data_IF_199060279063
#
_entry.id   IF_199060279063
#
_cell.length_a   1.000
_cell.length_b   1.000
_cell.length_c   1.000
_cell.angle_alpha   90.00
_cell.angle_beta   90.00
_cell.angle_gamma   90.00
#
_symmetry.space_group_name_H-M   'P 1'
#
loop_
_entity.id
_entity.type
_entity.pdbx_description
1 polymer ?
#
# COMPACT_ATOMS: atom_id res chain seq x y z
N UNK A 1 45.62 15.72 1.83
CA UNK A 1 45.00 15.20 2.32
C UNK A 1 45.42 13.70 2.24
N UNK A 2 46.05 12.87 3.20
CA UNK A 2 46.66 11.86 2.86
C UNK A 2 45.39 10.80 2.78
N UNK A 3 45.18 10.23 1.35
CA UNK A 3 44.29 9.16 0.76
C UNK A 3 45.47 7.77 1.42
N UNK A 4 44.19 7.11 1.70
CA UNK A 4 44.73 5.62 2.36
C UNK A 4 45.22 5.00 0.96
N UNK A 5 46.41 4.45 0.64
CA UNK A 5 46.87 3.66 -0.35
C UNK A 5 45.76 2.66 -0.79
N UNK A 6 45.17 1.92 -0.34
CA UNK A 6 43.85 0.87 -0.41
C UNK A 6 42.90 1.64 -1.43
N UNK A 7 42.01 3.14 -0.79
CA UNK A 7 41.40 3.83 -1.48
C UNK A 7 41.61 4.48 -2.79
N UNK A 8 42.92 4.81 -2.86
CA UNK A 8 43.90 5.41 -4.17
C UNK A 8 43.85 4.77 -4.96
N UNK A 9 44.11 3.16 -4.67
CA UNK A 9 44.36 2.06 -5.60
C UNK A 9 42.75 1.53 -6.13
N UNK A 10 42.11 1.26 -5.07
CA UNK A 10 40.64 0.90 -5.35
C UNK A 10 39.84 1.90 -6.24
N UNK A 11 40.12 2.92 -6.32
CA UNK A 11 39.55 4.15 -7.20
C UNK A 11 39.74 4.25 -8.79
N UNK A 12 41.22 3.83 -8.55
CA UNK A 12 41.78 3.79 -9.86
C UNK A 12 41.75 2.55 -10.62
N UNK A 13 41.67 1.64 -9.76
CA UNK A 13 40.77 -0.01 -10.63
C UNK A 13 39.25 0.69 -11.26
N UNK A 14 38.24 1.11 -10.42
CA UNK A 14 37.50 1.56 -10.64
C UNK A 14 36.96 2.51 -11.81
N UNK A 15 37.64 3.70 -11.98
CA UNK A 15 38.27 4.55 -13.07
C UNK A 15 38.56 3.59 -14.46
N UNK A 16 39.58 2.92 -14.01
CA UNK A 16 40.47 1.57 -15.15
C UNK A 16 41.49 3.19 -16.23
N UNK A 17 42.71 2.57 -16.40
CA UNK A 17 43.35 3.19 -17.50
C UNK A 17 42.71 2.62 -19.18
N UNK A 18 43.25 3.54 -20.08
CA UNK A 18 43.23 3.53 -21.42
C UNK A 18 43.27 2.18 -22.06
N UNK A 19 44.43 1.48 -21.22
CA UNK A 19 44.91 0.51 -21.57
C UNK A 19 43.89 -1.03 -20.75
N UNK A 20 43.55 -0.32 -19.66
CA UNK A 20 42.63 -1.54 -18.88
C UNK A 20 41.15 -1.86 -19.51
N UNK A 21 40.87 -2.38 -20.44
CA UNK A 21 39.61 -2.64 -21.35
C UNK A 21 38.77 -3.48 -20.69
N UNK A 22 39.82 -5.04 -19.87
CA UNK A 22 38.58 -5.85 -19.77
C UNK A 22 38.11 -5.49 -18.06
N UNK A 23 38.95 -4.77 -17.13
CA UNK A 23 38.58 -4.21 -15.85
C UNK A 23 37.42 -2.80 -15.75
N UNK A 24 37.38 -1.80 -17.09
CA UNK A 24 36.17 -1.23 -17.13
C UNK A 24 34.73 -2.21 -17.47
N UNK A 25 34.98 -3.16 -18.31
CA UNK A 25 33.83 -3.59 -18.99
C UNK A 25 33.20 -4.28 -17.90
N UNK A 26 33.91 -5.27 -16.59
CA UNK A 26 33.46 -6.10 -15.77
C UNK A 26 32.90 -5.23 -14.96
N UNK A 27 33.12 -3.66 -14.15
CA UNK A 27 32.34 -2.86 -13.60
C UNK A 27 31.50 -2.61 -13.98
N UNK A 28 31.21 -1.97 -15.62
CA UNK A 28 30.18 -1.20 -15.99
C UNK A 28 29.22 -2.10 -15.94
N UNK A 29 29.40 -3.49 -16.45
CA UNK A 29 28.51 -4.61 -16.67
C UNK A 29 27.74 -4.96 -14.92
N UNK A 30 29.02 -4.86 -14.03
CA UNK A 30 28.10 -5.09 -12.69
C UNK A 30 27.24 -3.94 -12.34
N UNK A 31 27.79 -2.66 -12.60
CA UNK A 31 26.90 -1.88 -12.36
C UNK A 31 25.58 -1.63 -12.72
N UNK A 32 25.58 -2.23 -14.33
CA UNK A 32 24.42 -1.90 -15.29
C UNK A 32 23.71 -3.22 -14.44
N UNK A 33 24.08 -3.96 -13.99
CA UNK A 33 23.12 -4.91 -13.49
C UNK A 33 22.28 -4.63 -12.10
N UNK A 34 22.97 -3.71 -11.28
CA UNK A 34 22.46 -2.95 -10.17
C UNK A 34 21.57 -2.20 -10.47
N UNK A 35 22.34 -1.22 -11.29
CA UNK A 35 21.18 -0.24 -11.94
C UNK A 35 19.71 -0.48 -12.46
N UNK A 36 20.01 -1.91 -13.18
CA UNK A 36 18.53 -2.15 -13.78
C UNK A 36 17.89 -2.82 -12.75
N UNK A 37 18.17 -4.07 -11.56
CA UNK A 37 17.54 -4.26 -10.35
C UNK A 37 17.05 -3.54 -9.77
N UNK A 38 17.57 -2.25 -9.56
CA UNK A 38 17.42 -1.26 -7.99
C UNK A 38 15.88 -0.10 -9.27
N UNK A 39 16.59 0.38 -10.46
CA UNK A 39 15.15 0.84 -11.10
C UNK A 39 13.78 0.23 -11.26
N UNK A 40 14.07 -1.23 -11.39
CA UNK A 40 12.85 -2.23 -11.52
C UNK A 40 12.34 -2.43 -10.43
N UNK A 41 13.07 -2.50 -9.51
CA UNK A 41 12.58 -2.35 -7.47
C UNK A 41 11.69 -1.08 -7.35
N UNK A 42 12.36 0.01 -7.68
CA UNK A 42 11.58 1.25 -7.34
C UNK A 42 10.78 1.50 -7.85
N UNK A 43 10.54 0.95 -9.31
CA UNK A 43 9.57 1.08 -10.12
C UNK A 43 8.29 0.12 -9.93
N UNK A 44 8.33 -1.08 -9.53
CA UNK A 44 7.75 -1.65 -9.23
C UNK A 44 6.54 -1.51 -7.95
N UNK A 45 7.70 -1.63 -7.27
CA UNK A 45 7.25 -1.06 -5.35
C UNK A 45 6.53 0.41 -5.36
N UNK A 46 6.88 1.12 -6.39
CA UNK A 46 6.20 2.19 -6.52
C UNK A 46 4.68 2.43 -7.14
N UNK A 47 4.49 1.49 -7.83
CA UNK A 47 2.97 1.06 -8.85
C UNK A 47 2.33 0.78 -7.83
N UNK A 48 2.97 -0.46 -6.94
CA UNK A 48 2.19 -1.40 -6.27
C UNK A 48 1.69 -0.49 -4.94
N UNK A 49 2.46 0.03 -4.50
CA UNK A 49 2.14 1.58 -3.20
C UNK A 49 1.74 2.43 -3.66
N UNK A 50 1.25 2.53 -4.92
CA UNK A 50 0.23 3.94 -4.89
C UNK A 50 -1.45 3.08 -5.34
N UNK A 51 -1.62 2.02 -6.15
CA UNK A 51 -2.04 1.08 -6.56
C UNK A 51 -2.81 0.64 -5.12
N UNK A 52 -2.43 0.11 -3.98
CA UNK A 52 -2.33 -0.14 -2.24
C UNK A 52 -3.37 1.34 -1.77
N UNK A 53 -2.78 2.48 -2.17
CA UNK A 53 -3.43 3.19 -1.94
C UNK A 53 -4.76 3.69 -2.70
N UNK A 54 -4.57 3.99 -3.81
CA UNK A 54 -5.87 3.92 -4.28
C UNK A 54 -6.93 3.20 -4.27
N UNK A 55 -6.65 1.93 -3.62
CA UNK A 55 -7.50 0.96 -3.25
C UNK A 55 -8.34 1.27 -1.83
N UNK A 56 -7.19 2.04 -1.12
CA UNK A 56 -7.47 2.06 0.44
C UNK A 56 -8.36 3.11 0.11
N UNK A 57 -7.75 4.07 -0.46
CA UNK A 57 -8.56 5.86 -0.75
C UNK A 57 -10.21 5.53 -1.25
N UNK A 58 -10.18 4.44 -2.38
CA UNK A 58 -11.68 4.14 -3.40
C UNK A 58 -12.71 3.52 -2.45
N UNK A 59 -12.53 2.78 -1.24
CA UNK A 59 -12.68 1.82 -0.37
C UNK A 59 -13.35 1.93 1.30
N UNK A 60 -11.52 2.25 1.76
CA UNK A 60 -12.14 2.87 2.37
C UNK A 60 -12.38 4.12 3.59
N UNK A 61 -12.36 4.75 2.27
CA UNK A 61 -12.89 6.63 2.24
C UNK A 61 -14.04 6.30 3.05
N UNK A 62 -14.95 5.67 2.04
CA UNK A 62 -16.55 6.04 2.00
C UNK A 62 -16.98 4.79 3.42
N UNK A 63 -16.89 3.89 3.16
CA UNK A 63 -17.39 3.11 4.43
C UNK A 63 -16.98 3.22 5.75
N UNK A 64 -17.40 2.35 7.09
CA UNK A 64 -16.86 2.51 8.14
C UNK A 64 -15.67 1.57 8.18
N UNK A 65 -14.56 2.61 8.82
CA UNK A 65 -13.24 1.89 9.08
C UNK A 65 -13.41 0.75 10.10
N UNK A 66 -13.52 1.54 11.81
CA UNK A 66 -13.93 0.87 12.47
C UNK A 66 -15.06 1.08 13.28
N UNK A 67 -15.62 0.26 14.35
CA UNK A 67 -17.26 0.11 15.44
C UNK A 67 -16.57 -0.39 16.22
N UNK A 68 -16.78 0.45 17.46
CA UNK A 68 -17.19 0.24 18.81
C UNK A 68 -18.76 -0.16 18.90
N UNK A 69 -18.80 -1.72 18.88
CA UNK A 69 -20.33 -1.84 19.25
C UNK A 69 -20.15 -2.91 20.49
N UNK A 70 -21.53 -3.54 20.75
CA UNK A 70 -21.76 -4.22 22.04
C UNK A 70 -22.08 -5.63 21.12
N UNK A 71 -21.94 -6.71 22.23
CA UNK A 71 -22.33 -8.40 21.83
C UNK A 71 -23.72 -8.60 21.22
N UNK A 72 -24.50 -7.25 21.66
CA UNK A 72 -26.22 -7.37 21.37
C UNK A 72 -26.20 -6.45 19.95
N UNK A 73 -25.36 -5.93 19.33
CA UNK A 73 -25.28 -5.56 18.16
C UNK A 73 -25.97 -3.90 18.00
N UNK A 74 -26.12 -3.11 19.47
CA UNK A 74 -26.69 -2.33 19.72
C UNK A 74 -25.65 -1.08 20.96
N UNK A 75 -25.87 0.07 21.00
CA UNK A 75 -25.18 0.59 21.94
C UNK A 75 -26.37 1.29 22.52
N UNK A 76 -26.18 1.80 24.10
CA UNK A 76 -27.08 2.83 24.46
C UNK A 76 -25.88 4.02 24.57
N UNK A 77 -26.12 5.07 23.76
CA UNK A 77 -25.11 6.20 24.00
C UNK A 77 -24.72 6.85 25.46
N UNK A 78 -25.67 6.72 25.91
CA UNK A 78 -25.91 6.85 27.59
C UNK A 78 -25.21 6.00 28.79
N UNK A 79 -25.44 4.97 28.31
CA UNK A 79 -24.34 4.08 29.19
C UNK A 79 -22.86 3.65 28.46
N UNK A 80 -22.11 3.90 27.50
CA UNK A 80 -21.65 3.78 26.72
C UNK A 80 -20.99 5.76 26.08
N UNK A 81 -20.79 6.47 26.89
CA UNK A 81 -20.62 7.98 26.32
C UNK A 81 -18.79 7.90 25.18
N UNK A 82 -19.46 9.00 24.44
CA UNK A 82 -18.19 8.65 23.84
C UNK A 82 -16.75 9.42 24.62
N UNK A 83 -17.07 9.87 25.54
CA UNK A 83 -16.12 10.66 26.57
C UNK A 83 -15.17 9.51 26.86
N UNK A 84 -15.40 8.33 27.32
CA UNK A 84 -14.84 7.17 27.67
C UNK A 84 -14.12 6.79 26.60
N UNK A 85 -14.43 6.43 25.33
CA UNK A 85 -13.56 6.48 24.24
C UNK A 85 -12.03 7.30 23.32
N UNK A 86 -12.69 8.95 23.82
CA UNK A 86 -11.81 9.95 23.44
C UNK A 86 -10.02 9.40 23.86
N UNK A 87 -9.69 8.53 24.81
CA UNK A 87 -8.48 7.98 25.03
C UNK A 87 -7.55 7.21 23.97
N UNK A 88 -8.70 6.73 22.60
CA UNK A 88 -8.40 5.63 21.91
C UNK A 88 -7.09 6.49 20.61
N UNK A 89 -5.68 5.80 21.11
CA UNK A 89 -4.85 6.33 20.13
C UNK A 89 -5.32 5.98 18.70
N UNK A 90 -4.58 7.23 17.84
CA UNK A 90 -4.69 6.57 16.25
C UNK A 90 -6.31 6.68 15.67
N UNK A 91 -7.55 7.35 16.63
CA UNK A 91 -8.76 8.01 16.04
C UNK A 91 -8.55 9.37 16.32
N UNK A 92 -9.18 9.97 14.89
CA UNK A 92 -9.63 11.52 14.58
C UNK A 92 -10.76 11.80 15.24
N UNK A 93 -11.71 11.19 15.01
CA UNK A 93 -13.06 11.37 14.90
C UNK A 93 -14.17 10.19 15.50
N UNK A 94 -15.12 10.51 16.57
CA UNK A 94 -16.33 9.23 16.62
C UNK A 94 -17.37 9.99 16.49
N UNK A 95 -18.17 8.83 15.67
CA UNK A 95 -19.40 9.49 15.30
C UNK A 95 -20.60 8.71 15.63
N UNK A 96 -21.49 8.80 16.08
CA UNK A 96 -22.73 7.73 16.27
C UNK A 96 -23.01 6.95 14.79
N UNK A 97 -23.56 5.92 14.68
CA UNK A 97 -23.98 4.93 13.47
C UNK A 97 -24.74 4.13 13.44
N UNK A 98 -25.46 4.24 12.80
CA UNK A 98 -26.94 2.67 12.73
C UNK A 98 -26.59 2.15 11.70
N UNK A 99 -26.10 1.39 11.27
CA UNK A 99 -25.78 0.47 10.06
C UNK A 99 -26.39 -0.73 10.19
N UNK A 100 -27.12 -1.30 8.62
CA UNK A 100 -27.38 -2.35 8.32
C UNK A 100 -26.87 -2.83 6.84
N UNK A 101 -27.10 -4.14 6.22
CA UNK A 101 -27.42 -4.69 4.94
C UNK A 101 -28.82 -4.44 4.64
N UNK A 102 -29.01 -3.87 3.81
CA UNK A 102 -30.45 -3.95 2.98
C UNK A 102 -30.71 -4.27 1.74
N UNK A 103 -32.04 -4.56 1.27
CA UNK A 103 -32.19 -5.24 -0.39
C UNK A 103 -33.25 -4.25 -0.63
N UNK A 104 -32.73 -3.75 -1.43
CA UNK A 104 -33.31 -2.32 -2.17
C UNK A 104 -34.21 -2.83 -3.63
N UNK A 105 -35.84 -2.23 -3.06
CA UNK A 105 -36.86 -2.96 -4.13
C UNK A 105 -37.21 -1.30 -4.74
N UNK A 106 -37.32 -1.68 -6.24
CA UNK A 106 -37.88 -0.58 -7.07
C UNK A 106 -39.54 -1.38 -7.36
N UNK A 107 -39.24 -0.31 -8.50
CA UNK A 107 -41.17 -0.91 -9.14
C UNK A 107 -40.40 -2.01 -10.39
N UNK A 108 -39.27 -1.92 -10.55
CA UNK A 108 -38.46 -2.98 -12.47
C UNK A 108 -37.62 -3.56 -11.39
N UNK A 109 -36.65 -3.48 -10.74
CA UNK A 109 -35.37 -3.83 -10.11
C UNK A 109 -35.42 -4.07 -8.57
N UNK A 110 -34.18 -5.28 -8.27
CA UNK A 110 -34.09 -4.95 -6.87
C UNK A 110 -32.49 -5.45 -6.84
N UNK A 111 -32.16 -4.74 -5.81
CA UNK A 111 -30.57 -4.08 -5.36
C UNK A 111 -30.28 -4.28 -4.18
N UNK A 112 -29.15 -4.84 -3.75
CA UNK A 112 -28.70 -5.04 -2.43
C UNK A 112 -27.72 -3.71 -1.94
N UNK A 113 -27.64 -3.53 -0.86
CA UNK A 113 -26.76 -2.26 -0.36
C UNK A 113 -26.64 -2.10 1.47
N UNK A 114 -25.62 -1.55 1.86
CA UNK A 114 -24.99 -0.75 2.99
C UNK A 114 -25.67 0.32 3.43
N UNK A 115 -26.99 0.20 4.36
CA UNK A 115 -27.45 1.15 4.95
C UNK A 115 -26.40 2.09 6.07
N UNK A 116 -26.46 3.21 5.70
CA UNK A 116 -25.47 4.18 6.82
C UNK A 116 -26.80 4.68 7.49
N UNK A 117 -27.19 4.88 8.68
CA UNK A 117 -28.08 5.92 9.32
C UNK A 117 -26.75 6.70 10.19
N UNK A 118 -26.88 7.99 9.69
CA UNK A 118 -25.90 9.76 10.41
C UNK A 118 -26.67 10.67 11.03
N UNK A 119 -26.01 11.41 11.61
CA UNK A 119 -26.82 12.71 12.16
C UNK A 119 -26.74 13.57 10.98
N UNK A 120 -27.67 14.48 10.74
CA UNK A 120 -27.90 15.04 9.43
C UNK A 120 -26.62 16.29 9.86
N UNK A 121 -26.15 16.84 11.01
CA UNK A 121 -25.14 17.57 11.41
C UNK A 121 -23.78 17.15 11.20
N UNK A 122 -23.74 15.48 11.06
CA UNK A 122 -22.46 14.51 11.15
C UNK A 122 -21.48 14.61 9.51
N UNK A 123 -20.14 15.04 9.16
CA UNK A 123 -19.49 15.32 7.88
C UNK A 123 -19.55 13.90 7.45
N UNK A 124 -19.97 13.92 5.85
CA UNK A 124 -20.13 12.61 5.50
C UNK A 124 -19.33 13.23 3.57
N UNK A 125 -18.81 12.28 3.87
CA UNK A 125 -17.93 12.09 2.20
C UNK A 125 -18.52 11.94 1.07
N UNK A 126 -19.95 11.28 1.08
CA UNK A 126 -21.05 10.75 0.39
C UNK A 126 -21.77 12.22 0.01
N UNK A 127 -21.71 12.82 1.49
CA UNK A 127 -23.05 13.51 0.82
C UNK A 127 -22.07 15.42 0.41
N UNK A 128 -21.08 15.11 0.52
CA UNK A 128 -20.03 15.87 -0.11
C UNK A 128 -19.96 15.89 -1.52
N UNK A 129 -20.33 14.64 -2.43
CA UNK A 129 -19.87 14.20 -3.62
C UNK A 129 -21.78 14.50 -3.97
N UNK A 130 -22.74 14.76 -4.08
CA UNK A 130 -23.90 14.83 -4.48
C UNK A 130 -24.26 15.13 -5.76
N UNK A 131 -24.56 14.85 -6.60
CA UNK A 131 -24.78 15.23 -7.97
C UNK A 131 -26.13 15.64 -7.98
N UNK A 132 -27.00 15.41 -7.22
CA UNK A 132 -28.77 15.37 -7.29
C UNK A 132 -29.15 15.20 -5.90
N UNK A 133 -30.14 16.49 -5.49
CA UNK A 133 -30.35 16.58 -3.95
C UNK A 133 -29.69 17.68 -3.33
N UNK A 134 -30.00 18.17 -2.08
CA UNK A 134 -29.44 18.65 -1.34
C UNK A 134 -29.45 17.96 0.49
N UNK A 135 -28.35 18.37 1.29
CA UNK A 135 -27.76 17.83 2.10
C UNK A 135 -29.18 17.71 3.38
N UNK A 136 -29.73 19.16 3.28
CA UNK A 136 -30.69 19.34 4.13
C UNK A 136 -31.84 18.72 3.79
N UNK A 137 -31.69 17.70 2.86
CA UNK A 137 -33.08 16.65 3.11
C UNK A 137 -32.86 15.41 3.51
N UNK A 138 -31.37 15.23 4.23
CA UNK A 138 -31.52 14.50 5.26
C UNK A 138 -31.84 14.69 6.41
N UNK A 139 -33.10 14.48 6.77
CA UNK A 139 -34.02 14.77 8.08
C UNK A 139 -34.55 13.61 8.74
N UNK A 140 -34.50 13.78 9.74
CA UNK A 140 -35.23 12.81 10.94
C UNK A 140 -36.88 12.35 10.53
N UNK A 141 -36.89 11.17 10.33
CA UNK A 141 -38.18 10.67 10.55
C UNK A 141 -39.22 10.93 9.01
N UNK A 142 -38.32 11.53 7.65
CA UNK A 142 -38.61 12.17 6.47
C UNK A 142 -38.82 10.37 6.10
N UNK A 143 -38.16 9.67 6.04
CA UNK A 143 -37.60 8.49 5.33
C UNK A 143 -36.77 8.96 4.11
N UNK A 144 -36.16 9.83 4.04
CA UNK A 144 -35.29 10.29 2.91
C UNK A 144 -34.28 9.38 2.65
N UNK A 145 -33.38 9.16 1.61
CA UNK A 145 -32.91 8.02 1.51
C UNK A 145 -31.90 8.64 0.16
N UNK A 146 -30.40 8.83 0.13
CA UNK A 146 -29.32 9.09 -0.75
C UNK A 146 -28.62 7.88 -1.04
N UNK A 147 -28.82 7.56 -2.36
CA UNK A 147 -28.01 6.35 -2.77
C UNK A 147 -27.11 6.69 -3.91
N UNK A 148 -26.10 5.61 -3.88
CA UNK A 148 -24.87 6.00 -4.92
C UNK A 148 -25.27 5.67 -6.47
N UNK A 149 -25.07 6.57 -7.33
CA UNK A 149 -25.36 6.73 -8.37
C UNK A 149 -25.47 5.49 -9.19
N UNK A 150 -24.90 4.16 -9.45
CA UNK A 150 -24.90 3.37 -10.14
C UNK A 150 -25.25 2.11 -9.35
N UNK A 151 -25.74 2.44 -7.79
CA UNK A 151 -27.02 1.92 -7.20
C UNK A 151 -28.68 2.31 -7.83
N UNK A 152 -28.55 3.23 -7.76
CA UNK A 152 -30.21 4.46 -8.80
C UNK A 152 -29.92 3.82 -10.05
N UNK A 153 -29.07 3.85 -10.80
CA UNK A 153 -29.05 3.59 -12.02
C UNK A 153 -29.45 1.68 -12.02
N UNK A 154 -29.20 0.74 -11.55
CA UNK A 154 -29.59 -0.35 -11.05
C UNK A 154 -30.81 -0.66 -10.56
N UNK A 155 -31.30 0.45 -9.75
CA UNK A 155 -32.99 0.29 -9.77
C UNK A 155 -33.53 0.68 -10.41
N UNK A 156 -33.01 1.78 -11.30
CA UNK A 156 -33.91 2.34 -12.22
C UNK A 156 -34.42 3.78 -11.68
N UNK A 157 -34.26 4.48 -10.57
CA UNK A 157 -34.80 5.26 -9.98
C UNK A 157 -34.17 6.55 -10.11
N UNK A 158 -34.90 7.79 -9.79
CA UNK A 158 -34.31 8.78 -10.05
C UNK A 158 -34.66 9.72 -8.77
N UNK A 159 -34.40 11.18 -8.57
CA UNK A 159 -34.92 11.94 -7.31
C UNK A 159 -35.94 12.17 -7.36
N UNK A 160 -37.00 12.02 -5.98
CA UNK A 160 -38.33 11.60 -6.19
C UNK A 160 -39.02 10.61 -6.37
N UNK A 161 -38.30 9.95 -6.93
CA UNK A 161 -38.68 8.33 -7.00
C UNK A 161 -38.72 7.96 -5.37
N UNK A 162 -39.94 6.76 -5.38
CA UNK A 162 -39.67 5.82 -3.96
C UNK A 162 -39.33 4.56 -4.05
N UNK A 163 -38.19 3.98 -3.03
CA UNK A 163 -37.25 2.87 -2.53
C UNK A 163 -38.30 2.11 -1.84
N UNK A 164 -38.62 0.95 -2.12
CA UNK A 164 -38.27 -0.22 -0.90
C UNK A 164 -37.24 -0.51 -0.15
N UNK A 165 -36.98 -0.08 1.39
CA UNK A 165 -35.74 -0.89 2.38
C UNK A 165 -36.19 -2.19 3.04
N UNK A 166 -35.82 -3.34 2.68
CA UNK A 166 -36.06 -4.17 3.65
C UNK A 166 -34.75 -4.90 4.36
N UNK A 167 -34.91 -5.24 5.72
CA UNK A 167 -33.71 -5.72 6.56
C UNK A 167 -34.78 -7.04 6.62
N UNK A 168 -33.97 -8.37 5.88
CA UNK A 168 -34.20 -9.68 6.33
C UNK A 168 -34.11 -10.06 7.52
N UNK A 169 -32.63 -9.46 8.22
CA UNK A 169 -32.38 -9.81 9.50
C UNK A 169 -32.87 -9.65 10.68
N UNK A 170 -34.16 -8.63 10.44
CA UNK A 170 -35.44 -7.76 11.49
C UNK A 170 -36.59 -8.12 11.44
N UNK A 171 -37.23 -9.41 11.82
CA UNK A 171 -38.99 -9.50 11.60
C UNK A 171 -39.80 -9.29 12.77
N UNK A 172 -40.81 -9.21 12.43
CA UNK A 172 -42.03 -8.92 13.10
C UNK A 172 -42.89 -10.55 13.26
N UNK A 173 -43.39 -10.94 14.37
CA UNK A 173 -44.58 -12.02 14.44
C UNK A 173 -45.70 -11.39 13.78
N UNK A 174 -46.13 -11.68 12.91
CA UNK A 174 -48.13 -11.09 12.46
C UNK A 174 -48.76 -12.46 12.45
N UNK A 175 -49.74 -12.20 12.45
CA UNK A 175 -50.94 -13.64 12.57
C UNK A 175 -50.71 -14.21 11.22
N UNK A 176 -50.28 -13.52 9.95
CA UNK A 176 -50.22 -14.34 9.05
C UNK A 176 -48.55 -14.54 8.66
N UNK A 177 -47.21 -15.12 9.86
CA UNK A 177 -46.33 -15.15 9.61
C UNK A 177 -45.29 -14.18 9.93
N UNK A 178 -43.69 -14.66 10.22
CA UNK A 178 -43.40 -13.66 10.05
C UNK A 178 -42.47 -12.91 8.98
N UNK A 179 -42.72 -11.16 9.27
CA UNK A 179 -42.66 -10.29 7.86
C UNK A 179 -41.33 -9.41 9.04
N UNK A 180 -40.27 -9.53 7.43
CA UNK A 180 -39.10 -8.87 8.04
C UNK A 180 -39.39 -7.24 8.23
N UNK A 181 -38.59 -6.63 8.51
CA UNK A 181 -38.67 -4.97 8.76
C UNK A 181 -38.66 -4.39 7.11
N UNK A 182 -39.69 -3.55 7.01
CA UNK A 182 -39.19 -2.92 5.35
C UNK A 182 -40.57 -1.39 5.40
N UNK A 183 -39.75 -0.25 4.95
CA UNK A 183 -40.18 0.41 4.39
C UNK A 183 -39.78 1.32 3.09
N UNK A 184 -41.43 2.39 3.01
CA UNK A 184 -41.20 2.84 1.46
C UNK A 184 -40.29 4.42 1.96
N UNK A 185 -39.03 4.53 1.39
CA UNK A 185 -38.07 5.55 1.61
C UNK A 185 -37.97 6.77 0.37
N UNK A 186 -38.06 8.27 0.35
CA UNK A 186 -38.19 9.14 -0.77
C UNK A 186 -36.21 8.89 -1.65
N UNK A 187 -36.06 8.76 -2.58
CA UNK A 187 -34.82 9.14 -2.75
C UNK A 187 -34.91 10.84 -2.91
N UNK A 188 -34.00 11.02 -1.97
CA UNK A 188 -34.00 12.52 -1.56
C UNK A 188 -32.40 13.27 -2.60
N UNK A 189 -31.32 12.28 -3.03
CA UNK A 189 -30.38 12.47 -3.39
C UNK A 189 -29.28 11.30 -4.22
N UNK A 190 -28.58 11.50 -4.83
CA UNK A 190 -27.97 10.61 -5.89
C UNK A 190 -26.45 11.37 -5.49
N UNK A 191 -25.33 10.75 -4.60
CA UNK A 191 -24.02 10.74 -4.87
C UNK A 191 -23.28 9.78 -5.78
N UNK A 192 -22.05 10.77 -6.32
CA UNK A 192 -21.14 10.05 -7.47
C UNK A 192 -19.52 10.00 -6.58
N UNK A 193 -19.25 8.72 -6.20
CA UNK A 193 -17.59 8.86 -5.74
C UNK A 193 -16.77 8.29 -6.88
N UNK A 194 -16.85 7.93 -7.64
CA UNK A 194 -16.22 6.97 -8.89
C UNK A 194 -15.72 5.74 -8.28
N UNK A 195 -16.51 5.23 -6.94
CA UNK A 195 -15.49 3.79 -6.55
C UNK A 195 -16.75 2.59 -6.59
N UNK A 196 -16.58 2.01 -5.04
CA UNK A 196 -17.36 0.75 -5.01
C UNK A 196 -18.74 1.39 -4.02
N UNK A 197 -19.05 2.39 -3.52
CA UNK A 197 -19.53 3.51 -2.81
C UNK A 197 -20.67 3.30 -3.73
N UNK A 198 -20.95 4.08 -4.81
CA UNK A 198 -21.48 4.22 -5.75
C UNK A 198 -22.64 3.08 -6.40
N UNK A 199 -22.45 1.94 -6.13
CA UNK A 199 -22.85 0.59 -6.42
C UNK A 199 -23.76 0.17 -5.31
N UNK A 200 -22.89 0.23 -3.80
CA UNK A 200 -23.49 -0.43 -2.88
C UNK A 200 -23.91 0.25 -1.47
N UNK A 201 -23.69 1.53 -1.44
CA UNK A 201 -23.83 2.40 -0.01
C UNK A 201 -24.97 3.10 -0.73
N UNK A 202 -25.55 3.41 0.64
CA UNK A 202 -26.61 4.51 0.93
C UNK A 202 -26.83 5.01 2.23
N UNK A 203 -27.16 6.38 2.35
CA UNK A 203 -27.36 7.30 3.40
C UNK A 203 -28.84 7.44 3.35
N UNK A 204 -28.54 7.35 5.29
CA UNK A 204 -30.42 7.93 5.83
C UNK A 204 -30.19 8.36 7.14
N UNK A 205 -31.47 9.29 7.60
CA UNK A 205 -31.03 9.57 8.98
C UNK A 205 -31.19 8.59 10.08
N UNK A 206 -29.79 8.97 10.78
CA UNK A 206 -29.75 7.89 11.85
C UNK A 206 -31.14 7.58 12.60
N UNK A 207 -32.38 8.16 12.97
CA UNK A 207 -33.29 7.93 13.56
C UNK A 207 -34.16 6.83 12.54
N UNK A 208 -34.25 7.18 11.56
CA UNK A 208 -35.05 6.18 10.46
C UNK A 208 -34.40 4.94 10.08
N UNK A 209 -33.28 4.74 10.47
CA UNK A 209 -32.33 3.61 10.14
C UNK A 209 -32.51 2.98 11.62
N UNK A 210 -32.18 3.75 12.78
CA UNK A 210 -33.10 2.95 14.29
C UNK A 210 -33.82 2.64 14.47
N UNK A 211 -35.34 3.49 13.71
CA UNK A 211 -36.59 2.52 13.56
C UNK A 211 -37.02 1.85 13.11
N UNK A 212 -36.19 1.32 11.45
CA UNK A 212 -36.16 0.14 10.49
C UNK A 212 -35.37 -1.00 11.24
N UNK A 213 -34.22 -0.69 12.09
CA UNK A 213 -33.83 -1.80 12.96
C UNK A 213 -34.61 -2.23 14.47
N UNK A 214 -35.43 -1.19 14.38
CA UNK A 214 -36.29 -1.33 16.16
C UNK A 214 -35.86 -1.27 16.99
N UNK A 215 -34.58 -0.02 17.06
CA UNK A 215 -33.88 0.03 17.89
C UNK A 215 -34.66 0.88 19.19
N UNK A 216 -34.50 0.80 20.16
CA UNK A 216 -35.44 1.67 21.20
C UNK A 216 -34.90 3.35 21.08
N UNK A 217 -35.77 4.11 21.09
CA UNK A 217 -35.05 5.90 20.82
C UNK A 217 -33.92 6.30 21.43
N UNK A 218 -32.88 6.73 20.70
CA UNK A 218 -31.48 6.86 21.08
C UNK A 218 -30.43 6.15 20.78
N UNK A 219 -30.45 4.79 20.66
CA UNK A 219 -29.39 3.76 20.78
C UNK A 219 -29.46 3.98 19.05
N UNK A 220 -28.18 3.42 19.17
CA UNK A 220 -27.39 3.48 18.16
C UNK A 220 -26.79 1.71 17.20
N UNK A 221 -25.92 1.49 16.33
CA UNK A 221 -25.33 0.07 16.22
C UNK A 221 -24.13 0.12 16.87
N UNK A 222 -23.17 1.48 17.03
CA UNK A 222 -22.23 1.24 17.58
C UNK A 222 -21.30 2.98 16.75
N UNK A 223 -20.09 3.11 17.74
CA UNK A 223 -19.54 4.47 17.88
C UNK A 223 -18.58 4.20 16.38
N UNK A 224 -18.72 4.66 15.20
CA UNK A 224 -17.55 4.85 14.10
C UNK A 224 -16.18 5.72 14.82
N UNK A 225 -15.41 4.40 14.13
CA UNK A 225 -14.24 5.70 14.17
C UNK A 225 -13.91 6.02 13.03
N UNK A 226 -13.06 7.31 12.91
CA UNK A 226 -12.48 7.63 12.16
C UNK A 226 -10.70 7.76 12.15
N UNK A 227 -9.87 6.76 11.56
CA UNK A 227 -8.86 6.42 12.25
C UNK A 227 -7.74 7.28 11.17
N UNK A 228 -6.63 7.37 11.79
CA UNK A 228 -5.55 8.42 10.89
C UNK A 228 -5.22 7.04 9.74
N UNK A 229 -4.42 5.82 10.27
CA UNK A 229 -3.90 4.69 9.31
C UNK A 229 -4.98 3.67 9.37
N UNK A 230 -6.33 3.70 8.33
CA UNK A 230 -7.25 2.41 8.28
C UNK A 230 -6.73 1.20 8.14
N UNK A 231 -5.45 0.66 7.58
CA UNK A 231 -4.95 -0.45 7.67
C UNK A 231 -4.56 -0.96 8.61
N UNK A 232 -4.10 -0.17 9.31
CA UNK A 232 -3.72 -0.90 10.99
C UNK A 232 -4.19 -1.01 11.96
N UNK A 233 -5.63 -0.98 11.58
CA UNK A 233 -6.86 -1.46 12.47
C UNK A 233 -6.56 -2.72 13.38
N UNK A 234 -5.86 -3.51 12.53
CA UNK A 234 -4.94 -5.06 13.75
C UNK A 234 -4.46 -4.37 14.72
N UNK A 235 -3.77 -3.40 15.31
CA UNK A 235 -3.21 -3.03 16.18
C UNK A 235 -3.86 -2.06 17.14
N UNK A 236 -4.53 -1.38 16.10
CA UNK A 236 -5.24 -0.66 17.39
C UNK A 236 -6.83 -1.59 17.54
N UNK A 237 -7.20 -2.29 16.83
CA UNK A 237 -8.20 -3.64 17.74
C UNK A 237 -7.86 -4.03 18.87
N UNK A 238 -6.10 -4.12 19.39
CA UNK A 238 -5.87 -4.64 20.57
C UNK A 238 -6.42 -3.24 21.97
N UNK A 239 -6.10 -2.43 21.45
CA UNK A 239 -6.20 -1.09 22.75
C UNK A 239 -7.43 -1.96 23.69
N UNK A 240 -7.41 -1.27 24.86
CA UNK A 240 -8.24 -2.16 25.59
C UNK A 240 -9.98 -1.31 26.00
N UNK A 241 -10.91 -1.80 25.90
CA UNK A 241 -12.12 -0.94 25.87
C UNK A 241 -13.05 -1.22 26.88
N UNK A 242 -13.27 -0.27 27.12
CA UNK A 242 -14.53 -0.23 28.45
C UNK A 242 -15.37 -2.01 28.31
N UNK A 243 -15.82 -2.22 29.38
CA UNK A 243 -16.68 -3.40 29.53
C UNK A 243 -17.78 -3.11 28.54
N UNK A 244 -18.26 -4.30 27.74
CA UNK A 244 -19.21 -4.61 27.38
C UNK A 244 -19.35 -4.15 25.65
N UNK A 245 -18.49 -3.80 25.14
CA UNK A 245 -17.66 -3.10 23.99
C UNK A 245 -17.05 -3.83 23.14
N UNK A 246 -16.69 -3.95 21.92
CA UNK A 246 -16.11 -4.92 21.31
C UNK A 246 -15.68 -4.32 19.98
N UNK A 247 -14.66 -4.40 19.11
CA UNK A 247 -14.16 -4.01 18.27
C UNK A 247 -15.23 -4.71 16.90
N UNK A 248 -15.33 -3.94 16.20
CA UNK A 248 -16.08 -4.53 14.37
C UNK A 248 -15.73 -3.73 13.66
N UNK A 249 -15.03 -4.19 11.94
CA UNK A 249 -14.05 -3.50 11.75
C UNK A 249 -14.21 -4.02 9.57
N UNK A 250 -13.88 -2.64 9.13
CA UNK A 250 -13.46 -3.06 8.03
C UNK A 250 -13.11 -4.63 7.13
N UNK A 251 -12.60 -5.49 7.93
CA UNK A 251 -11.18 -6.46 7.54
C UNK A 251 -13.03 -7.74 7.76
N UNK A 252 -14.10 -7.70 8.42
CA UNK A 252 -14.84 -8.34 8.71
C UNK A 252 -15.95 -8.57 6.89
N UNK A 253 -15.35 -7.31 6.42
CA UNK A 253 -16.10 -7.57 4.83
C UNK A 253 -15.08 -7.76 3.71
N UNK A 254 -14.07 -7.15 4.12
CA UNK A 254 -13.13 -6.59 3.05
C UNK A 254 -11.40 -7.48 3.51
N UNK A 255 -11.44 -7.87 4.24
CA UNK A 255 -10.33 -8.67 4.89
C UNK A 255 -9.42 -9.40 4.20
N UNK A 256 -10.11 -10.31 3.53
CA UNK A 256 -9.86 -11.52 2.61
C UNK A 256 -9.51 -10.24 1.22
N UNK A 257 -10.27 -9.59 1.15
CA UNK A 257 -9.44 -8.84 -0.40
C UNK A 257 -8.14 -8.49 -0.19
N UNK A 258 -8.04 -7.57 1.32
CA UNK A 258 -6.62 -6.70 1.44
C UNK A 258 -5.62 -7.54 1.45
N UNK A 259 -5.85 -8.84 2.05
CA UNK A 259 -4.99 -10.12 2.37
C UNK A 259 -4.51 -10.36 1.29
N UNK A 260 -5.07 -10.57 -0.21
CA UNK A 260 -4.86 -11.11 -0.96
C UNK A 260 -4.06 -9.75 -1.94
N UNK A 261 -4.75 -8.72 -1.98
CA UNK A 261 -3.33 -7.78 -2.26
C UNK A 261 -1.83 -7.81 -1.58
N UNK A 262 -2.02 -8.26 -0.01
CA UNK A 262 -0.98 -8.42 0.37
C UNK A 262 0.11 -9.10 0.16
N UNK A 263 -0.45 -10.39 0.22
CA UNK A 263 0.30 -12.07 -0.50
C UNK A 263 0.54 -11.34 -1.72
N UNK A 264 -0.23 -10.40 -3.15
CA UNK A 264 0.45 -10.28 -4.23
C UNK A 264 1.93 -9.25 -4.09
N UNK A 265 1.59 -8.51 -3.01
CA UNK A 265 2.71 -7.83 -2.85
C UNK A 265 3.94 -8.24 -2.58
N UNK A 266 3.81 -9.09 -1.53
CA UNK A 266 4.76 -10.29 -1.06
C UNK A 266 5.08 -11.20 -2.08
N UNK A 267 4.45 -11.28 -3.14
CA UNK A 267 4.99 -12.50 -3.79
C UNK A 267 5.76 -11.72 -4.84
N UNK A 268 5.22 -10.68 -5.10
CA UNK A 268 6.01 -9.48 -5.93
C UNK A 268 7.66 -9.01 -5.43
N UNK A 269 7.80 -9.08 -4.28
CA UNK A 269 9.00 -8.49 -3.14
C UNK A 269 9.90 -10.08 -3.48
N UNK A 270 9.33 -11.03 -3.73
CA UNK A 270 9.94 -12.69 -3.52
C UNK A 270 10.61 -12.32 -5.08
N UNK A 271 9.98 -12.11 -6.16
CA UNK A 271 10.33 -11.96 -7.17
C UNK A 271 11.13 -10.77 -7.43
N UNK A 272 11.14 -9.64 -7.31
CA UNK A 272 12.29 -8.52 -7.27
C UNK A 272 13.73 -9.33 -6.08
N UNK A 273 13.44 -9.54 -5.20
CA UNK A 273 14.58 -10.20 -4.70
C UNK A 273 15.82 -11.39 -4.89
N UNK A 274 14.59 -12.30 -6.12
CA UNK A 274 15.09 -12.94 -6.89
C UNK A 274 15.92 -12.34 -7.86
N UNK A 275 15.76 -11.15 -8.17
CA UNK A 275 16.71 -10.69 -9.11
C UNK A 275 17.35 -9.57 -8.86
N UNK A 276 17.50 -9.44 -7.38
CA UNK A 276 18.99 -8.72 -6.58
C UNK A 276 19.89 -10.12 -6.32
N UNK A 277 19.59 -11.39 -6.49
CA UNK A 277 19.83 -12.24 -6.03
C UNK A 277 20.61 -12.49 -7.10
N UNK A 278 20.65 -12.92 -8.27
CA UNK A 278 20.82 -13.00 -9.78
C UNK A 278 21.92 -11.74 -9.99
N UNK A 279 21.91 -10.43 -9.80
CA UNK A 279 22.41 -9.44 -9.96
C UNK A 279 24.30 -9.60 -8.83
N UNK A 280 23.39 -10.03 -7.52
CA UNK A 280 24.81 -10.57 -6.89
C UNK A 280 25.75 -11.27 -7.33
N UNK A 281 25.09 -12.37 -7.88
CA UNK A 281 26.15 -13.31 -8.65
C UNK A 281 26.70 -12.93 -9.62
N UNK A 282 26.51 -12.76 -10.47
CA UNK A 282 27.25 -11.57 -11.53
C UNK A 282 27.87 -10.54 -10.88
N UNK A 283 27.87 -10.00 -9.64
CA UNK A 283 29.28 -9.47 -9.65
C UNK A 283 30.31 -10.38 -9.16
N UNK A 284 29.89 -11.24 -8.31
CA UNK A 284 30.85 -12.22 -7.71
C UNK A 284 31.35 -13.20 -8.68
N UNK A 285 31.03 -13.63 -9.71
CA UNK A 285 31.53 -13.76 -11.03
C UNK A 285 32.39 -12.79 -11.83
N UNK A 286 31.78 -11.34 -12.07
CA UNK A 286 32.52 -10.93 -12.78
C UNK A 286 34.11 -10.30 -11.82
N UNK A 287 33.45 -9.98 -10.63
CA UNK A 287 35.21 -9.65 -9.55
C UNK A 287 35.84 -10.81 -9.79
N UNK A 288 35.40 -12.17 -9.56
CA UNK A 288 36.45 -13.24 -9.53
C UNK A 288 36.81 -13.25 -10.77
N UNK A 289 36.32 -13.16 -11.98
CA UNK A 289 37.46 -13.02 -13.09
C UNK A 289 38.25 -11.83 -13.08
N UNK A 290 37.77 -10.92 -12.48
CA UNK A 290 38.88 -9.68 -12.61
C UNK A 290 40.34 -9.85 -11.80
N UNK A 291 39.53 -10.26 -10.24
CA UNK A 291 40.69 -11.36 -9.91
C UNK A 291 41.94 -11.90 -10.28
N UNK A 292 41.37 -12.83 -11.47
CA UNK A 292 42.08 -13.60 -12.36
C UNK A 292 43.24 -13.36 -13.31
N UNK A 293 42.37 -12.21 -13.47
CA UNK A 293 43.55 -11.67 -14.58
C UNK A 293 44.37 -10.63 -13.91
N UNK A 294 44.07 -9.59 -12.64
CA UNK A 294 44.87 -8.83 -12.28
C UNK A 294 45.77 -9.82 -11.07
N UNK A 295 46.12 -10.94 -11.09
CA UNK A 295 47.00 -11.89 -10.24
C UNK A 295 48.62 -11.28 -10.44
N UNK A 296 49.27 -11.19 -11.20
CA UNK A 296 50.29 -10.61 -11.54
C UNK A 296 50.65 -9.40 -10.74
N UNK A 297 49.82 -8.13 -10.48
CA UNK A 297 49.74 -7.09 -10.12
C UNK A 297 49.45 -6.90 -8.51
N UNK A 298 48.71 -8.41 -8.06
CA UNK A 298 48.87 -7.97 -6.66
C UNK A 298 49.87 -9.05 -6.27
N UNK A 299 50.65 -10.06 -6.96
CA UNK A 299 51.87 -10.58 -6.79
C UNK A 299 52.61 -9.14 -6.37
N UNK A 300 52.98 -8.64 -7.67
CA UNK A 300 54.00 -7.08 -7.39
C UNK A 300 53.74 -6.65 -6.20
N UNK A 301 52.44 -6.01 -6.04
CA UNK A 301 52.14 -5.43 -4.89
C UNK A 301 52.53 -6.36 -3.43
N UNK A 302 52.06 -7.69 -3.16
CA UNK A 302 52.57 -8.60 -2.33
C UNK A 302 54.31 -8.22 -2.15
N UNK A 303 55.07 -8.36 -2.89
CA UNK A 303 56.71 -8.31 -3.04
C UNK A 303 56.86 -7.18 -2.71
N UNK A 304 56.10 -6.08 -2.73
CA UNK A 304 56.26 -4.84 -2.50
C UNK A 304 56.26 -4.22 -1.05
N UNK A 305 55.73 -5.33 -0.25
CA UNK A 305 55.29 -5.34 1.12
C UNK A 305 53.92 -5.04 1.49
N UNK A 306 53.16 -5.29 0.19
CA UNK A 306 51.58 -4.89 1.29
C UNK A 306 50.31 -5.66 1.50
N UNK A 307 50.23 -5.69 2.49
CA UNK A 307 50.24 -7.01 3.84
C UNK A 307 48.43 -7.66 3.03
N UNK A 308 47.93 -8.54 3.05
CA UNK A 308 46.88 -9.18 3.01
C UNK A 308 45.41 -8.52 2.54
N UNK A 309 44.99 -7.70 4.26
CA UNK A 309 44.48 -7.18 4.34
C UNK A 309 43.64 -5.65 3.28
N UNK A 310 45.17 -5.33 3.18
CA UNK A 310 45.01 -3.96 2.52
C UNK A 310 44.54 -4.25 0.74
N UNK A 311 45.12 -5.44 0.48
CA UNK A 311 44.72 -5.90 -1.01
C UNK A 311 43.35 -6.34 -1.04
N UNK A 312 42.93 -7.50 0.12
CA UNK A 312 41.25 -7.47 0.19
C UNK A 312 40.23 -6.02 0.27
N UNK A 313 40.73 -4.84 1.09
CA UNK A 313 40.31 -3.72 1.24
C UNK A 313 39.98 -2.92 -0.14
N UNK A 314 41.74 -3.13 -1.20
CA UNK A 314 41.16 -2.32 -2.62
C UNK A 314 40.25 -2.94 -3.62
N UNK A 315 40.40 -4.08 -3.75
CA UNK A 315 39.11 -5.32 -4.16
C UNK A 315 37.73 -4.92 -3.61
N UNK A 316 37.37 -4.74 -2.18
CA UNK A 316 36.69 -4.10 -1.74
C UNK A 316 36.26 -2.77 -2.09
N UNK A 317 36.80 -2.11 -2.21
CA UNK A 317 36.57 -0.78 -2.63
C UNK A 317 36.18 -0.88 -3.94
N UNK A 318 37.12 -1.37 -4.57
CA UNK A 318 36.08 -1.55 -6.18
C UNK A 318 34.90 -1.65 -6.57
N UNK A 319 34.78 -2.99 -5.76
CA UNK A 319 33.57 -3.70 -5.69
C UNK A 319 32.21 -2.77 -5.17
N UNK A 320 32.67 -2.02 -3.90
CA UNK A 320 31.70 -1.08 -3.10
C UNK A 320 31.29 0.13 -4.23
N UNK A 321 32.33 0.44 -5.03
CA UNK A 321 32.24 1.76 -5.83
C UNK A 321 31.36 1.35 -7.08
N UNK A 322 31.37 0.13 -7.66
CA UNK A 322 30.09 -0.57 -8.53
C UNK A 322 29.08 -0.42 -8.13
N UNK A 323 29.22 -1.28 -6.96
CA UNK A 323 27.29 -1.35 -5.77
C UNK A 323 26.57 0.02 -5.54
N UNK A 324 27.57 1.33 -5.19
CA UNK A 324 27.41 2.65 -4.64
C UNK A 324 26.76 3.42 -6.14
N UNK A 325 27.95 3.34 -7.40
CA UNK A 325 27.65 3.95 -8.64
C UNK A 325 26.29 3.61 -9.27
N UNK A 326 25.91 2.15 -9.09
CA UNK A 326 25.00 1.16 -9.71
C UNK A 326 23.46 1.57 -9.15
N UNK A 327 23.81 1.76 -7.51
CA UNK A 327 22.80 1.89 -6.71
C UNK A 327 22.42 3.11 -7.25
N UNK A 328 23.30 4.39 -6.57
CA UNK A 328 22.58 5.56 -7.16
C UNK A 328 22.08 5.76 -8.38
N UNK A 329 22.54 5.72 -9.34
CA UNK A 329 22.17 5.30 -10.94
C UNK A 329 20.47 4.40 -10.99
N UNK A 330 20.55 3.69 -10.39
CA UNK A 330 19.55 3.05 -10.22
C UNK A 330 18.61 3.84 -9.22
N UNK A 331 18.36 4.57 -8.34
CA UNK A 331 17.98 5.04 -7.64
C UNK A 331 17.25 6.04 -8.18
N UNK A 332 17.81 7.15 -9.47
CA UNK A 332 17.76 7.81 -9.61
C UNK A 332 16.74 7.95 -11.07
N UNK A 333 17.38 6.74 -11.47
CA UNK A 333 16.69 6.45 -12.72
C UNK A 333 15.36 5.58 -12.01
N UNK A 334 15.10 4.68 -11.80
CA UNK A 334 14.08 4.67 -10.81
C UNK A 334 13.26 5.54 -10.27
N UNK A 335 13.50 6.48 -9.56
CA UNK A 335 12.85 7.45 -9.15
C UNK A 335 12.07 8.34 -10.48
N UNK A 336 12.85 8.72 -11.16
CA UNK A 336 12.66 9.41 -12.54
C UNK A 336 11.43 8.48 -13.53
N UNK A 337 11.73 7.55 -13.56
CA UNK A 337 10.62 6.68 -14.91
C UNK A 337 9.83 6.46 -13.90
N UNK A 338 9.76 6.37 -12.55
CA UNK A 338 8.62 6.34 -11.89
C UNK A 338 7.45 7.14 -12.08
N UNK A 339 8.12 8.09 -11.58
CA UNK A 339 7.16 9.97 -11.72
C UNK A 339 6.82 10.05 -12.76
N UNK A 340 7.56 9.69 -14.33
CA UNK A 340 7.15 9.73 -15.59
C UNK A 340 6.39 8.65 -15.85
N UNK A 341 5.74 7.72 -15.33
CA UNK A 341 5.22 6.69 -15.99
C UNK A 341 3.73 7.10 -16.59
N UNK A 342 3.46 7.97 -16.41
CA UNK A 342 1.91 8.54 -16.48
C UNK A 342 2.09 9.19 -17.78
N UNK A 343 3.50 9.76 -17.90
CA UNK A 343 3.84 10.38 -19.60
C UNK A 343 3.74 9.39 -20.65
N UNK A 344 4.84 8.30 -20.08
CA UNK A 344 5.51 7.65 -21.08
C UNK A 344 4.49 6.42 -21.40
N UNK A 345 3.58 5.58 -20.44
CA UNK A 345 2.53 4.75 -20.73
C UNK A 345 1.84 5.18 -21.75
N UNK A 346 1.27 5.86 -21.90
CA UNK A 346 0.76 6.33 -23.13
C UNK A 346 0.75 6.43 -24.15
N UNK A 347 2.39 6.84 -24.46
CA UNK A 347 3.14 7.38 -25.57
C UNK A 347 3.66 6.00 -26.42
N UNK A 348 3.47 4.90 -25.57
CA UNK A 348 4.50 3.67 -25.91
C UNK A 348 2.91 2.78 -26.22
N UNK A 349 1.55 3.41 -26.51
CA UNK A 349 0.48 2.42 -25.94
C UNK A 349 -0.29 1.54 -25.18
N UNK A 350 0.28 1.47 -23.59
CA UNK A 350 0.12 0.26 -23.30
C UNK A 350 -0.84 0.68 -21.97
N UNK A 351 -1.03 1.76 -22.31
CA UNK A 351 -2.56 2.54 -21.44
C UNK A 351 -3.44 2.96 -22.20
N UNK A 352 -4.56 3.18 -22.21
CA UNK A 352 -5.51 4.25 -22.77
C UNK A 352 -5.26 6.02 -22.48
N UNK A 353 -5.39 6.71 -23.57
CA UNK A 353 -5.12 8.18 -22.97
C UNK A 353 -6.41 8.37 -22.08
N UNK A 354 -6.02 8.88 -20.79
CA UNK A 354 -6.95 9.27 -19.98
C UNK A 354 -6.63 8.69 -18.68
N UNK A 355 -6.32 7.01 -18.52
CA UNK A 355 -6.38 6.42 -17.53
C UNK A 355 -4.84 6.86 -17.02
N UNK A 356 -5.29 7.33 -15.20
CA UNK A 356 -3.78 7.45 -14.61
C UNK A 356 -3.07 6.20 -14.12
N UNK A 357 -2.14 5.58 -13.86
CA UNK A 357 -1.32 4.34 -12.90
C UNK A 357 -1.11 5.82 -11.52
N UNK A 358 -1.71 5.34 -10.67
CA UNK A 358 -1.54 5.36 -9.09
C UNK A 358 -0.16 5.35 -8.93
N UNK A 359 0.51 6.00 -8.81
CA UNK A 359 2.12 6.09 -8.11
C UNK A 359 2.61 6.61 -7.24
N UNK A 360 3.23 6.09 -5.99
CA UNK A 360 3.31 6.30 -4.86
C UNK A 360 4.56 6.32 -4.22
N UNK A 361 5.70 7.52 -4.34
CA UNK A 361 7.08 7.39 -4.15
C UNK A 361 6.96 7.23 -2.60
N UNK A 362 7.99 6.12 -2.11
CA UNK A 362 7.63 5.77 -0.48
C UNK A 362 8.88 6.26 -0.61
N UNK A 363 9.87 7.04 -0.31
CA UNK A 363 11.52 7.39 0.11
C UNK A 363 12.01 6.75 1.22
N UNK A 364 11.26 6.66 2.06
CA UNK A 364 12.15 5.20 3.33
C UNK A 364 12.59 4.21 2.66
N UNK A 365 11.28 3.61 1.73
CA UNK A 365 11.09 2.35 1.06
C UNK A 365 12.29 2.14 0.48
N UNK A 366 12.25 3.44 -0.68
CA UNK A 366 13.42 3.70 -1.68
C UNK A 366 14.81 3.49 -1.13
N UNK A 367 15.34 4.32 -0.06
CA UNK A 367 16.45 4.56 0.52
C UNK A 367 17.00 2.96 1.17
N UNK A 368 15.83 2.56 1.97
CA UNK A 368 15.68 0.95 1.84
C UNK A 368 16.59 0.57 0.89
N UNK A 369 16.08 0.10 0.18
CA UNK A 369 15.97 -0.58 -1.50
C UNK A 369 17.44 -0.44 -2.20
N UNK A 370 18.22 1.06 -1.67
CA UNK A 370 19.35 1.63 -2.34
C UNK A 370 20.45 0.80 -1.54
N UNK A 371 19.86 1.22 0.24
CA UNK A 371 21.26 0.70 1.22
C UNK A 371 20.93 -0.90 0.94
N UNK A 372 20.37 -1.46 0.68
CA UNK A 372 20.26 -3.14 0.49
C UNK A 372 21.22 -3.39 -0.43
N UNK A 373 20.39 -2.69 -1.26
CA UNK A 373 21.69 -2.81 -3.08
C UNK A 373 22.99 -2.67 -2.74
N UNK A 374 23.33 -1.67 -1.65
CA UNK A 374 24.72 -1.49 -1.40
C UNK A 374 25.55 -2.46 -0.68
N UNK A 375 24.94 -2.79 0.74
CA UNK A 375 25.12 -3.68 1.44
C UNK A 375 25.40 -5.32 0.41
N UNK A 376 24.47 -5.84 -0.37
CA UNK A 376 24.82 -7.11 -1.01
C UNK A 376 25.71 -6.77 -2.08
N UNK A 377 25.96 -5.93 -2.42
CA UNK A 377 27.20 -5.77 -3.55
C UNK A 377 28.14 -5.61 -2.52
N UNK A 378 28.22 -5.42 -1.24
CA UNK A 378 29.57 -4.80 -0.66
C UNK A 378 29.80 -6.47 -0.39
N UNK A 379 28.64 -7.42 0.14
CA UNK A 379 28.78 -8.61 0.77
C UNK A 379 28.97 -9.53 -0.50
N UNK A 380 28.21 -9.68 -1.55
CA UNK A 380 28.74 -10.37 -2.93
C UNK A 380 30.79 -9.92 -3.14
N UNK A 381 31.33 -8.62 -3.26
CA UNK A 381 32.76 -8.62 -2.81
C UNK A 381 33.47 -9.34 -2.04
N UNK A 382 33.06 -9.77 -0.78
CA UNK A 382 33.66 -10.12 -0.20
C UNK A 382 34.67 -11.54 -0.44
N UNK A 383 34.05 -12.69 -1.08
CA UNK A 383 34.70 -13.27 -1.55
C UNK A 383 35.55 -13.39 -2.73
N UNK A 384 35.29 -12.58 -3.91
CA UNK A 384 36.56 -12.74 -4.95
C UNK A 384 37.79 -11.70 -4.34
N UNK A 385 37.94 -10.51 -3.09
CA UNK A 385 38.35 -9.68 -2.36
C UNK A 385 39.08 -10.90 -1.79
N UNK A 386 38.66 -12.09 -0.38
CA UNK A 386 39.33 -12.86 0.13
C UNK A 386 40.44 -13.60 -1.09
N UNK A 387 39.73 -13.96 -1.85
CA UNK A 387 40.55 -14.98 -3.03
C UNK A 387 41.70 -14.04 -3.40
N UNK A 388 41.81 -12.72 -3.92
CA UNK A 388 42.49 -11.99 -4.53
C UNK A 388 43.70 -11.67 -3.80
N UNK A 389 43.69 -11.37 -2.09
CA UNK A 389 44.54 -11.83 -0.95
C UNK A 389 45.16 -12.75 -0.98
N UNK A 390 44.15 -14.07 -1.07
CA UNK A 390 44.97 -15.15 -0.49
C UNK A 390 46.08 -15.88 -1.67
N UNK A 391 46.35 -15.06 -2.71
CA UNK A 391 47.16 -14.91 -4.06
C UNK A 391 48.54 -15.49 -3.59
N UNK A 392 49.50 -16.57 -3.82
CA UNK A 392 51.14 -16.40 -3.74
C UNK A 392 51.59 -15.88 -4.52
N UNK A 393 52.70 -14.88 -4.36
CA UNK A 393 53.59 -13.99 -5.38
C UNK A 393 54.02 -15.31 -6.08
N UNK A 394 55.34 -16.13 -5.48
CA UNK A 394 55.76 -17.30 -6.16
C UNK A 394 54.72 -17.90 -7.04
N UNK A 395 53.69 -18.07 -7.12
CA UNK A 395 52.72 -18.78 -8.09
C UNK A 395 52.51 -18.03 -9.18
N UNK A 396 51.76 -16.49 -8.94
CA UNK A 396 51.59 -15.67 -9.78
C UNK A 396 52.95 -15.22 -10.87
N UNK A 397 53.55 -14.93 -10.08
CA UNK A 397 55.21 -14.75 -10.95
C UNK A 397 55.77 -15.91 -11.36
N UNK A 398 55.35 -16.92 -11.48
CA UNK A 398 55.78 -18.41 -12.32
C UNK A 398 55.97 -18.33 -13.97
N UNK A 399 54.61 -17.90 -14.31
CA UNK A 399 53.36 -17.75 -15.36
C UNK A 399 53.86 -16.32 -16.20
N UNK A 400 54.53 -15.52 -15.97
CA UNK A 400 54.91 -14.48 -16.56
C UNK A 400 56.66 -14.54 -16.93
#
# INVERSE_FOLDING_TARGET
>A
MHQSVSLFIGLRYLRGRAADKFGRFVSSLSAIGITLGVTALITVTSVMNGFERSLQDSILAYMPQAILTSASGNIDPAQHPIKALQNLKGVNHIAPIVQSDVVLQSRTNVGVGMMGGIEPTEPSLLLDKLISGQREDLKAGSYNVFLGNKLAENLGVKRGDEVRLIIPGVSQLTPMGRIPSQRLFNVAGIFQTNGEADTSELIVAQQDAARMLRYPAGRITGWRLYLDEPLKVDELSKQALPSGLVWTDWRERKGEFFQAVRMEKNMMGLLLSLIIAVAAFNIITSLSLLVMEKQGEVAILKTLGLKRWRILAIFMIQGAGAGVIGSLVGTVLGTLLSSQLNFIMPLIGLLPKGVSLPIVLDYSGILIIALSAMLISLLATLYPSWRAAAVQPAEALRYE
#
